data_IF_761695759492
#
_entry.id   IF_761695759492
#
_cell.length_a   1.000
_cell.length_b   1.000
_cell.length_c   1.000
_cell.angle_alpha   90.00
_cell.angle_beta   90.00
_cell.angle_gamma   90.00
#
_symmetry.space_group_name_H-M   'P 1'
#
loop_
_entity.id
_entity.type
_entity.pdbx_description
1 polymer ?
#
# COMPACT_ATOMS: atom_id res chain seq x y z
N UNK A 1 3.26 -5.57 -5.28
CA UNK A 1 3.75 -5.63 -3.81
C UNK A 1 4.61 -6.08 -3.73
N UNK A 2 5.09 -5.45 -2.85
CA UNK A 2 6.68 -5.42 -1.98
C UNK A 2 6.65 -5.79 -0.73
N UNK A 3 8.03 -6.71 -0.82
CA UNK A 3 7.83 -7.02 0.71
C UNK A 3 7.62 -6.80 1.91
N UNK A 4 7.45 -6.53 3.18
CA UNK A 4 7.22 -5.49 4.28
C UNK A 4 8.49 -5.26 4.91
N UNK A 5 9.75 -5.90 4.41
CA UNK A 5 11.46 -5.50 4.84
C UNK A 5 11.65 -4.40 3.78
N UNK A 6 11.06 -4.79 2.34
CA UNK A 6 11.81 -4.01 1.43
C UNK A 6 11.09 -2.16 1.74
N UNK A 7 9.27 -2.57 2.22
CA UNK A 7 8.80 -1.16 2.48
C UNK A 7 9.03 -0.37 4.06
N UNK A 8 9.46 -1.39 4.95
CA UNK A 8 10.25 -0.54 6.07
C UNK A 8 11.14 0.12 5.78
N UNK A 9 12.19 0.19 4.45
CA UNK A 9 13.17 0.97 4.44
C UNK A 9 13.34 2.39 4.32
N UNK A 10 12.04 2.61 3.73
CA UNK A 10 11.41 3.59 3.13
C UNK A 10 10.36 4.69 4.23
N UNK A 11 10.55 3.88 5.25
CA UNK A 11 9.63 4.46 6.20
C UNK A 11 9.97 4.34 8.04
N UNK A 12 11.47 3.97 8.03
CA UNK A 12 11.99 3.84 9.35
C UNK A 12 11.67 5.12 10.00
N UNK A 13 10.84 5.23 11.22
CA UNK A 13 10.94 6.37 11.99
C UNK A 13 9.50 7.43 11.41
N UNK A 14 8.45 6.96 10.62
CA UNK A 14 7.65 7.58 10.25
C UNK A 14 6.60 8.19 10.88
N UNK A 15 6.61 9.04 11.17
CA UNK A 15 5.47 9.86 12.01
C UNK A 15 3.77 9.51 11.99
N UNK A 16 4.06 8.57 10.78
CA UNK A 16 2.70 7.76 10.75
C UNK A 16 2.31 6.46 10.98
N UNK A 17 3.68 6.12 11.78
CA UNK A 17 3.95 4.83 11.64
C UNK A 17 4.80 4.75 12.57
N UNK A 18 4.77 4.99 13.88
CA UNK A 18 4.65 4.53 15.18
C UNK A 18 5.83 3.58 15.40
N UNK A 19 4.79 2.41 15.12
CA UNK A 19 5.61 0.77 15.45
C UNK A 19 6.19 0.29 14.10
N UNK A 20 6.16 1.24 12.75
CA UNK A 20 6.88 1.04 11.72
C UNK A 20 6.06 -0.02 10.73
N UNK A 21 6.31 -0.96 9.94
CA UNK A 21 5.21 -1.27 8.92
C UNK A 21 4.81 -2.92 9.44
N UNK A 22 3.78 -2.91 9.61
CA UNK A 22 3.35 -3.79 10.58
C UNK A 22 2.45 -5.27 9.50
N UNK A 23 1.65 -5.86 10.40
CA UNK A 23 0.63 -6.58 9.67
C UNK A 23 -1.12 -6.24 9.12
N UNK A 24 -1.25 -4.86 9.71
CA UNK A 24 -1.65 -4.11 9.12
C UNK A 24 -1.81 -2.99 7.64
N UNK A 25 -0.53 -3.45 7.25
CA UNK A 25 -0.14 -2.40 6.28
C UNK A 25 0.18 -3.34 5.15
N UNK A 26 -0.22 -3.36 3.87
CA UNK A 26 0.37 -3.87 2.35
C UNK A 26 1.08 -2.39 1.62
N UNK A 27 1.94 -2.53 0.93
CA UNK A 27 2.97 -2.03 0.42
C UNK A 27 2.48 -2.45 -1.60
N UNK A 28 2.59 -1.13 -2.71
CA UNK A 28 2.71 -1.14 -3.60
C UNK A 28 3.12 -0.51 -4.90
N UNK A 29 4.24 -0.70 -5.51
CA UNK A 29 5.17 -0.03 -6.20
C UNK A 29 4.59 0.02 -7.62
N UNK A 30 4.73 0.63 -8.79
CA UNK A 30 4.79 0.43 -9.82
C UNK A 30 6.65 0.31 -10.41
N UNK A 31 7.60 -0.64 -10.76
CA UNK A 31 8.71 -0.93 -11.17
C UNK A 31 8.88 -0.28 -12.62
N UNK A 32 7.78 0.48 -13.05
CA UNK A 32 7.97 0.79 -14.32
C UNK A 32 9.21 1.94 -14.22
N UNK A 33 10.18 2.27 -14.60
CA UNK A 33 11.26 3.45 -14.21
C UNK A 33 11.12 4.42 -14.98
N UNK A 34 10.20 4.69 -16.63
CA UNK A 34 10.06 5.61 -17.15
C UNK A 34 8.49 6.45 -16.87
N UNK A 35 7.58 5.76 -16.16
CA UNK A 35 6.38 6.09 -15.84
C UNK A 35 5.44 5.48 -14.85
N UNK A 36 6.24 6.21 -13.64
CA UNK A 36 5.49 5.23 -12.29
C UNK A 36 3.93 5.37 -11.87
N UNK A 37 2.72 4.81 -12.39
CA UNK A 37 1.59 4.75 -11.36
C UNK A 37 1.84 4.57 -9.92
N UNK A 38 0.84 5.61 -9.24
CA UNK A 38 0.52 6.01 -7.72
C UNK A 38 -0.61 6.14 -7.82
N UNK A 39 -1.10 5.99 -6.33
CA UNK A 39 -1.90 6.15 -5.96
C UNK A 39 -1.69 7.93 -5.12
N UNK A 40 -2.38 9.37 -5.41
CA UNK A 40 -2.39 10.79 -5.05
C UNK A 40 -3.39 10.90 -4.18
N UNK A 41 -3.06 12.34 -3.91
CA UNK A 41 -3.46 13.45 -3.54
C UNK A 41 -5.42 13.08 -3.87
N UNK A 42 -6.63 12.63 -3.02
CA UNK A 42 -7.79 12.77 -3.55
C UNK A 42 -7.87 11.19 -3.64
N UNK A 43 -7.09 9.97 -3.61
CA UNK A 43 -7.15 8.61 -3.60
C UNK A 43 -7.46 7.94 -2.05
N UNK A 44 -7.19 8.66 -1.30
CA UNK A 44 -7.50 8.24 -0.09
C UNK A 44 -8.98 7.41 0.20
N UNK A 45 -8.57 6.41 0.54
CA UNK A 45 -9.60 5.32 0.94
C UNK A 45 -10.07 4.80 -0.52
N UNK A 46 -9.88 4.66 -1.86
CA UNK A 46 -9.69 4.26 -2.81
C UNK A 46 -9.23 2.76 -2.84
N UNK A 47 -9.56 1.68 -3.04
CA UNK A 47 -9.48 0.27 -3.38
C UNK A 47 -8.22 -0.06 -3.74
N UNK A 48 -7.06 -0.94 -3.20
CA UNK A 48 -6.19 -1.71 -4.35
C UNK A 48 -6.63 -2.69 -4.91
N UNK A 49 -6.70 -2.78 -6.23
CA UNK A 49 -7.22 -4.36 -6.60
C UNK A 49 -6.15 -5.25 -7.30
N UNK A 50 -6.61 -6.63 -6.76
CA UNK A 50 -5.60 -7.77 -7.26
C UNK A 50 -6.54 -8.13 -8.03
N UNK A 51 -6.19 -8.08 -9.74
CA UNK A 51 -6.69 -8.73 -10.59
C UNK A 51 -6.17 -10.14 -10.91
N UNK A 52 -7.21 -11.11 -10.96
CA UNK A 52 -6.92 -12.59 -11.43
C UNK A 52 -8.00 -13.51 -11.87
N UNK A 53 -7.64 -14.29 -13.02
CA UNK A 53 -8.65 -15.34 -13.63
C UNK A 53 -10.04 -15.68 -13.15
N UNK A 54 -9.79 -15.94 -11.66
CA UNK A 54 -10.91 -16.60 -10.45
C UNK A 54 -12.12 -14.81 -10.22
N UNK A 55 -11.60 -14.17 -10.38
CA UNK A 55 -12.29 -12.68 -9.82
C UNK A 55 -10.98 -11.85 -9.22
N UNK A 56 -11.10 -10.29 -9.30
CA UNK A 56 -10.59 -9.50 -9.04
C UNK A 56 -11.27 -9.36 -7.23
N UNK A 57 -9.93 -8.86 -6.77
CA UNK A 57 -10.13 -8.86 -5.55
C UNK A 57 -9.69 -7.61 -4.38
N UNK A 58 -9.68 -7.05 -3.68
CA UNK A 58 -9.79 -6.03 -2.75
C UNK A 58 -8.89 -6.29 -1.66
N UNK A 59 -7.99 -6.14 -2.33
CA UNK A 59 -6.51 -6.31 -1.21
C UNK A 59 -5.90 -5.40 -0.16
N UNK A 60 -6.36 -4.18 -0.63
CA UNK A 60 -6.12 -2.99 0.44
C UNK A 60 -6.89 -1.60 0.46
N UNK A 61 -6.72 -0.41 1.03
CA UNK A 61 -7.08 0.74 1.15
C UNK A 61 -6.09 1.82 1.18
N UNK A 62 -5.77 2.46 0.52
CA UNK A 62 -5.35 3.81 0.17
C UNK A 62 -5.23 4.34 1.15
N UNK A 63 -4.22 4.34 1.70
CA UNK A 63 -3.57 5.24 3.17
C UNK A 63 -3.28 6.90 3.07
N UNK A 64 -1.89 6.03 2.69
CA UNK A 64 -0.50 7.33 2.41
C UNK A 64 0.64 6.99 1.72
N UNK A 65 1.34 8.35 1.52
CA UNK A 65 2.48 7.73 0.77
C UNK A 65 3.37 9.26 0.38
N UNK A 66 4.28 9.03 -0.31
CA UNK A 66 4.65 10.33 -0.25
C UNK A 66 3.99 11.50 -1.48
N UNK A 67 5.27 11.74 -2.42
CA UNK A 67 4.59 12.77 -3.22
C UNK A 67 4.16 11.83 -4.48
N UNK A 68 3.63 11.77 -5.10
CA UNK A 68 2.58 11.36 -6.12
C UNK A 68 3.97 10.66 -7.37
N UNK A 69 4.21 9.34 -7.62
CA UNK A 69 5.05 9.17 -8.71
C UNK A 69 6.41 8.59 -7.55
N UNK A 70 6.14 8.96 -6.75
CA UNK A 70 7.77 8.42 -5.71
C UNK A 70 8.07 7.25 -6.33
N UNK A 71 9.32 7.18 -5.77
CA UNK A 71 10.55 5.82 -6.08
C UNK A 71 10.34 5.31 -4.90
N UNK A 72 9.32 5.54 -3.66
CA UNK A 72 8.83 5.17 -2.10
C UNK A 72 7.70 4.17 -2.47
N UNK A 73 7.46 3.09 -2.21
CA UNK A 73 6.28 2.36 -2.03
C UNK A 73 5.08 2.93 -1.49
N UNK A 74 3.61 2.93 -1.92
CA UNK A 74 2.86 3.55 -1.71
C UNK A 74 2.14 2.29 -0.31
N UNK A 75 1.74 2.91 0.73
CA UNK A 75 1.62 2.01 1.97
C UNK A 75 -0.51 2.47 1.74
N UNK A 76 -0.65 1.16 1.81
CA UNK A 76 -2.40 0.49 1.93
C UNK A 76 -2.29 -0.03 2.92
N UNK A 77 -3.73 0.41 3.63
CA UNK A 77 -4.68 -0.58 4.70
C UNK A 77 -4.77 -2.40 3.92
N UNK A 78 -3.45 -3.21 5.20
CA UNK A 78 -4.23 -4.53 4.48
C UNK A 78 -5.57 -5.42 4.87
N UNK A 79 -6.59 -5.20 3.72
CA UNK A 79 -7.93 -5.91 3.90
C UNK A 79 -7.42 -6.92 4.90
N UNK A 80 -6.88 -7.90 4.49
CA UNK A 80 -6.57 -9.36 5.44
C UNK A 80 -6.73 -9.07 6.70
N UNK A 81 -5.75 -8.34 7.17
CA UNK A 81 -5.82 -7.60 8.59
C UNK A 81 -7.24 -7.93 9.34
N UNK A 82 -8.09 -7.13 8.82
CA UNK A 82 -9.18 -6.41 9.37
C UNK A 82 -10.46 -7.22 9.12
N UNK A 83 -10.36 -8.62 8.18
CA UNK A 83 -11.41 -9.61 7.66
C UNK A 83 -12.08 -9.69 8.74
N UNK A 84 -11.53 -10.03 10.38
CA UNK A 84 -12.70 -10.55 11.55
C UNK A 84 -13.47 -9.03 12.11
N UNK A 85 -13.13 -7.83 11.50
CA UNK A 85 -13.81 -6.90 11.86
C UNK A 85 -15.03 -6.68 10.51
N UNK A 86 -14.91 -6.73 9.49
CA UNK A 86 -15.93 -6.41 8.26
C UNK A 86 -16.70 -7.93 8.36
N UNK A 87 -16.60 -8.87 9.21
CA UNK A 87 -17.28 -10.17 8.86
C UNK A 87 -18.13 -10.12 10.38
#
# INVERSE_FOLDING_TARGET
IVSREECEKHYLGHPRLPNGIDDNFICAIDNNSSRRADACQGDSGGPLLMMSERGDSVIGITAFGNTCGSPAPGVYTAIYSYLDWIE
#
